data_IF_249547659922
#
_entry.id   IF_249547659922
#
_cell.length_a   1.000
_cell.length_b   1.000
_cell.length_c   1.000
_cell.angle_alpha   90.00
_cell.angle_beta   90.00
_cell.angle_gamma   90.00
#
_symmetry.space_group_name_H-M   'P 1'
#
loop_
_entity.id
_entity.type
_entity.pdbx_description
1 polymer ?
#
# COMPACT_ATOMS: atom_id res chain seq x y z
N UNK A 1 -18.13 -44.41 59.73
CA UNK A 1 -17.05 -45.54 60.70
C UNK A 1 -15.52 -44.75 60.12
N UNK A 2 -15.47 -44.03 61.41
CA UNK A 2 -14.28 -43.85 62.77
C UNK A 2 -12.95 -43.99 61.95
N UNK A 3 -12.31 -42.84 61.96
CA UNK A 3 -11.49 -42.41 63.13
C UNK A 3 -9.77 -42.75 62.65
N UNK A 4 -8.75 -41.66 62.86
CA UNK A 4 -8.85 -40.68 63.85
C UNK A 4 -7.46 -39.99 63.25
N UNK A 5 -7.08 -38.57 63.76
CA UNK A 5 -6.72 -37.75 64.65
C UNK A 5 -5.45 -38.33 64.72
N UNK A 6 -4.33 -37.20 65.27
CA UNK A 6 -4.48 -35.59 66.19
C UNK A 6 -3.30 -34.86 66.15
N UNK A 7 -3.08 -33.57 65.73
CA UNK A 7 -2.90 -32.63 66.82
C UNK A 7 -1.39 -31.87 67.02
N UNK A 8 -0.97 -30.91 66.86
CA UNK A 8 -1.39 -29.83 67.88
C UNK A 8 -0.45 -28.27 67.66
N UNK A 9 -1.16 -26.88 67.83
CA UNK A 9 -0.57 -26.13 68.10
C UNK A 9 -0.16 -25.59 69.22
N UNK A 10 0.21 -24.23 70.04
CA UNK A 10 -0.07 -22.99 69.39
C UNK A 10 1.37 -21.83 70.29
N UNK A 11 1.12 -20.16 69.80
CA UNK A 11 0.72 -19.50 70.92
C UNK A 11 2.86 -18.81 70.97
N UNK A 12 2.77 -17.06 71.21
CA UNK A 12 2.08 -16.07 71.46
C UNK A 12 3.06 -14.44 71.13
N UNK A 13 2.42 -13.71 70.91
CA UNK A 13 2.14 -12.76 71.54
C UNK A 13 3.81 -11.36 71.61
N UNK A 14 3.75 -10.32 71.04
CA UNK A 14 3.03 -8.87 71.86
C UNK A 14 3.78 -7.67 71.34
N UNK A 15 2.81 -6.75 70.65
CA UNK A 15 3.13 -4.93 70.62
C UNK A 15 3.82 -4.18 71.75
N UNK A 16 4.39 -3.04 70.87
CA UNK A 16 4.61 -2.04 71.45
C UNK A 16 4.89 -0.61 70.43
N UNK A 17 4.43 0.27 71.04
CA UNK A 17 4.16 1.28 70.19
C UNK A 17 5.31 2.71 71.16
N UNK A 18 5.93 3.74 70.10
CA UNK A 18 6.25 4.68 70.31
C UNK A 18 6.55 5.74 70.11
N UNK A 19 6.15 6.78 69.84
CA UNK A 19 6.23 8.05 68.91
C UNK A 19 7.44 8.74 69.39
N UNK A 20 8.49 9.15 68.84
CA UNK A 20 9.67 10.87 69.05
C UNK A 20 9.92 11.25 67.85
N UNK A 21 9.92 12.24 67.82
CA UNK A 21 10.48 13.08 66.51
C UNK A 21 11.54 14.18 67.45
N UNK A 22 12.16 14.91 66.29
CA UNK A 22 13.10 14.62 64.91
C UNK A 22 14.99 14.93 65.72
N UNK A 23 15.18 14.51 64.49
CA UNK A 23 16.14 14.97 63.75
C UNK A 23 16.70 15.09 62.39
N UNK A 24 17.07 16.62 61.82
CA UNK A 24 17.48 16.66 60.21
C UNK A 24 19.10 16.44 59.89
N UNK A 25 19.38 15.67 59.48
CA UNK A 25 20.10 15.65 58.21
C UNK A 25 20.16 15.47 56.94
N UNK A 26 20.49 16.21 55.77
CA UNK A 26 20.41 16.21 54.24
C UNK A 26 21.20 14.86 53.68
N UNK A 27 20.52 14.01 53.10
CA UNK A 27 21.22 13.87 51.61
C UNK A 27 20.21 12.95 50.46
N UNK A 28 19.78 13.57 49.16
CA UNK A 28 19.36 12.94 48.60
C UNK A 28 19.58 12.19 47.68
N UNK A 29 18.89 11.22 47.46
CA UNK A 29 18.85 10.11 46.11
C UNK A 29 17.41 9.56 45.89
N UNK A 30 16.41 9.93 45.07
CA UNK A 30 15.34 9.61 44.64
C UNK A 30 15.26 7.88 43.90
N UNK A 31 13.96 7.65 44.07
CA UNK A 31 13.84 6.39 44.19
C UNK A 31 14.29 6.25 42.09
N UNK A 32 14.53 4.31 41.88
CA UNK A 32 14.33 4.11 40.73
C UNK A 32 13.47 4.45 39.13
N UNK A 33 13.77 4.77 38.23
CA UNK A 33 13.06 5.03 37.02
C UNK A 33 13.39 3.49 36.12
N UNK A 34 12.30 2.83 36.14
CA UNK A 34 12.82 1.39 35.13
C UNK A 34 12.30 2.78 33.65
N UNK A 35 13.10 2.65 33.18
CA UNK A 35 13.90 3.32 31.75
C UNK A 35 13.29 1.99 30.79
N UNK A 36 12.17 2.95 30.00
CA UNK A 36 11.93 2.09 28.82
C UNK A 36 12.65 3.12 27.66
N UNK A 37 14.09 1.87 27.67
CA UNK A 37 15.01 1.99 26.57
C UNK A 37 14.29 1.79 25.44
N UNK A 38 13.68 3.18 24.67
CA UNK A 38 13.39 3.18 23.38
C UNK A 38 14.62 3.57 22.87
N UNK A 39 15.32 2.80 21.75
CA UNK A 39 17.13 2.83 21.48
C UNK A 39 16.73 3.91 20.77
N UNK A 40 17.25 5.02 21.31
CA UNK A 40 17.62 6.70 20.77
C UNK A 40 18.21 6.28 19.03
N UNK A 41 18.92 5.19 19.04
CA UNK A 41 19.41 4.89 17.68
C UNK A 41 18.76 4.87 16.53
N UNK A 42 17.49 4.13 16.58
CA UNK A 42 16.14 3.75 15.66
C UNK A 42 15.33 5.51 15.08
N UNK A 43 14.90 6.31 16.13
CA UNK A 43 14.66 7.56 16.01
C UNK A 43 16.00 8.38 15.25
N UNK A 44 17.00 8.20 15.51
CA UNK A 44 18.34 9.05 15.10
C UNK A 44 18.30 8.68 13.20
N UNK A 45 18.43 7.45 12.86
CA UNK A 45 18.52 7.01 11.54
C UNK A 45 17.40 6.64 10.77
N UNK A 46 16.19 7.48 11.55
CA UNK A 46 14.77 7.33 10.59
C UNK A 46 15.03 9.15 10.01
N UNK A 47 15.28 9.91 11.22
CA UNK A 47 14.95 11.67 10.79
C UNK A 47 16.15 12.04 10.38
N UNK A 48 17.84 11.60 10.78
CA UNK A 48 18.90 12.22 10.28
C UNK A 48 19.15 12.07 9.27
N UNK A 49 19.48 10.84 9.20
CA UNK A 49 19.48 10.47 7.14
C UNK A 49 19.00 10.95 6.60
N UNK A 50 17.55 11.02 5.93
CA UNK A 50 17.40 11.98 4.79
C UNK A 50 17.33 13.67 5.21
N UNK A 51 17.60 14.01 6.37
CA UNK A 51 18.06 15.70 6.50
C UNK A 51 19.73 15.91 5.97
N UNK A 52 20.34 14.89 6.21
CA UNK A 52 21.39 14.48 5.26
C UNK A 52 21.61 14.49 3.99
N UNK A 53 20.65 13.57 3.74
CA UNK A 53 20.52 13.00 2.23
C UNK A 53 19.71 14.38 1.28
N UNK A 54 19.25 15.34 2.34
CA UNK A 54 18.55 16.55 1.34
C UNK A 54 19.67 17.84 1.47
N UNK A 55 20.53 17.29 2.45
CA UNK A 55 22.06 18.50 1.61
C UNK A 55 22.92 18.25 1.26
N UNK A 56 23.12 16.98 0.68
CA UNK A 56 23.87 16.13 -0.25
C UNK A 56 22.84 16.98 -1.96
N UNK A 57 22.07 16.18 -1.65
CA UNK A 57 21.13 16.70 -3.04
C UNK A 57 21.42 18.37 -3.13
N UNK A 58 21.18 18.81 -2.16
CA UNK A 58 21.13 20.69 -2.39
C UNK A 58 22.59 20.49 -2.77
N UNK A 59 23.63 20.05 -2.58
CA UNK A 59 24.79 20.12 -2.74
C UNK A 59 25.55 20.01 -4.05
N UNK A 60 24.76 18.59 -4.39
CA UNK A 60 25.10 18.25 -5.67
C UNK A 60 23.84 19.04 -6.98
N UNK A 61 23.04 19.66 -7.19
CA UNK A 61 22.42 19.77 -8.02
C UNK A 61 22.41 21.39 -8.74
N UNK A 62 22.78 22.07 -7.48
CA UNK A 62 22.84 23.55 -8.25
C UNK A 62 21.39 24.30 -8.66
N UNK A 63 20.77 23.76 -8.95
CA UNK A 63 19.43 24.20 -9.17
C UNK A 63 18.22 23.61 -8.39
N UNK A 64 18.02 24.06 -7.17
CA UNK A 64 16.71 23.96 -6.45
C UNK A 64 15.96 24.71 -5.25
N UNK A 65 16.84 26.42 -5.81
CA UNK A 65 16.91 27.24 -4.61
C UNK A 65 15.54 28.24 -4.86
N UNK A 66 14.39 27.34 -5.90
CA UNK A 66 13.51 28.74 -5.85
C UNK A 66 11.83 28.19 -5.25
N UNK A 67 12.35 27.14 -4.76
CA UNK A 67 11.32 26.45 -3.82
C UNK A 67 11.34 26.54 -2.73
N UNK A 68 12.32 27.53 -1.72
CA UNK A 68 12.17 27.19 -0.15
C UNK A 68 11.51 28.69 0.07
N UNK A 69 10.15 28.71 1.14
CA UNK A 69 9.86 29.62 1.72
C UNK A 69 10.83 30.54 2.62
N UNK A 70 10.97 32.35 2.31
CA UNK A 70 12.08 32.96 3.32
C UNK A 70 11.22 32.99 4.84
N UNK A 71 12.23 32.60 5.45
CA UNK A 71 12.23 31.76 6.94
C UNK A 71 12.43 30.78 7.59
N UNK A 72 12.80 29.75 7.15
CA UNK A 72 13.28 28.68 7.13
C UNK A 72 14.34 28.55 6.75
N UNK A 73 14.96 29.36 6.42
CA UNK A 73 16.84 29.06 5.62
C UNK A 73 17.41 30.24 6.02
N UNK A 74 18.49 29.97 6.92
CA UNK A 74 19.19 31.29 6.93
C UNK A 74 20.37 30.69 6.31
N UNK A 75 20.85 31.42 5.57
CA UNK A 75 21.91 31.76 4.63
C UNK A 75 22.96 32.48 5.14
N UNK A 76 24.17 31.66 5.56
CA UNK A 76 25.73 31.99 5.87
C UNK A 76 26.69 32.96 4.57
N UNK A 77 27.58 33.76 4.63
CA UNK A 77 28.52 34.44 3.96
C UNK A 77 28.82 33.39 2.41
N UNK A 78 28.87 34.23 1.67
CA UNK A 78 28.95 33.79 0.03
C UNK A 78 30.84 33.46 0.37
N UNK A 79 31.36 32.48 -0.02
CA UNK A 79 33.10 31.96 -0.35
C UNK A 79 32.83 32.08 -1.59
N UNK A 80 33.45 33.05 -2.65
CA UNK A 80 33.85 32.82 -3.89
C UNK A 80 34.04 31.52 -4.75
N UNK A 81 34.15 29.89 -4.22
CA UNK A 81 34.25 28.93 -4.82
C UNK A 81 33.99 27.89 -4.38
N UNK A 82 33.22 28.13 -3.23
CA UNK A 82 32.63 26.45 -2.64
C UNK A 82 30.37 26.44 -2.86
N UNK A 83 29.87 25.45 -2.36
CA UNK A 83 28.50 25.26 -1.95
C UNK A 83 28.14 26.40 -1.07
N UNK A 84 26.77 26.76 -1.48
CA UNK A 84 26.03 27.97 0.06
C UNK A 84 25.93 27.11 0.98
N UNK A 85 26.44 28.21 2.24
CA UNK A 85 26.44 27.94 3.46
C UNK A 85 24.90 28.30 3.94
N UNK A 86 24.12 27.28 4.96
CA UNK A 86 22.82 27.20 5.06
C UNK A 86 22.58 26.74 6.29
N UNK A 87 21.93 27.51 7.44
CA UNK A 87 20.89 26.35 8.43
C UNK A 87 19.93 26.24 7.63
N UNK A 88 18.76 25.11 8.31
CA UNK A 88 17.98 24.95 8.38
C UNK A 88 17.25 24.62 9.73
N UNK A 89 16.13 25.54 10.37
CA UNK A 89 15.55 25.01 11.44
C UNK A 89 14.03 25.00 11.45
N UNK A 90 13.16 23.64 11.89
CA UNK A 90 11.67 23.83 12.22
C UNK A 90 11.47 23.38 13.26
N UNK A 91 10.52 24.04 14.06
CA UNK A 91 9.43 23.80 15.34
C UNK A 91 8.34 22.92 14.35
N UNK A 92 8.17 21.57 15.51
CA UNK A 92 6.66 20.94 15.09
C UNK A 92 5.87 20.58 17.00
N UNK A 93 4.57 21.63 16.46
CA UNK A 93 4.58 21.26 17.80
C UNK A 93 3.25 20.04 17.75
N UNK A 94 3.31 19.04 18.20
CA UNK A 94 2.29 17.71 18.62
C UNK A 94 2.00 17.78 20.18
N UNK A 95 0.70 17.39 20.50
CA UNK A 95 -0.25 17.12 22.18
C UNK A 95 1.13 15.93 22.71
N UNK A 96 1.63 17.15 23.80
CA UNK A 96 2.37 16.70 24.82
C UNK A 96 4.09 16.61 24.12
N UNK A 97 4.76 16.97 23.03
CA UNK A 97 6.03 17.33 22.33
C UNK A 97 5.93 18.37 21.93
N UNK A 98 7.30 19.18 22.39
CA UNK A 98 7.93 20.38 20.85
C UNK A 98 8.99 20.03 20.87
N UNK A 99 9.30 20.05 19.56
CA UNK A 99 10.55 19.34 18.54
C UNK A 99 11.15 20.40 18.14
N UNK A 100 12.12 20.63 18.19
CA UNK A 100 13.16 21.35 17.54
C UNK A 100 13.97 20.86 16.50
N UNK A 101 13.94 20.71 15.11
CA UNK A 101 15.44 20.15 14.39
C UNK A 101 15.90 21.32 13.97
N UNK A 102 17.58 21.12 13.73
CA UNK A 102 18.70 22.12 13.21
C UNK A 102 19.03 21.07 12.22
N UNK A 103 19.55 21.88 10.97
CA UNK A 103 20.62 21.28 10.19
C UNK A 103 21.84 22.67 9.61
N UNK A 104 22.84 22.10 10.03
CA UNK A 104 24.29 23.07 9.50
C UNK A 104 24.67 22.29 8.45
N UNK A 105 25.12 23.54 7.19
CA UNK A 105 25.72 22.90 6.25
C UNK A 105 27.13 23.15 6.03
N UNK A 106 27.76 23.59 7.15
CA UNK A 106 28.92 23.68 7.23
C UNK A 106 29.79 22.55 8.07
N UNK A 107 29.27 22.15 8.82
CA UNK A 107 29.33 20.71 9.83
C UNK A 107 28.74 19.75 9.16
N UNK A 108 27.88 19.68 8.42
CA UNK A 108 27.37 18.29 8.46
C UNK A 108 26.38 17.91 9.14
N UNK A 109 25.77 18.32 10.59
CA UNK A 109 25.63 18.13 11.51
C UNK A 109 24.38 18.70 11.63
N UNK A 110 23.33 17.37 12.22
CA UNK A 110 21.87 17.58 12.84
C UNK A 110 21.93 17.37 13.96
N UNK A 111 21.17 18.24 14.23
CA UNK A 111 20.66 18.37 16.15
C UNK A 111 18.96 18.77 16.33
N UNK A 112 18.42 17.81 17.10
CA UNK A 112 17.31 17.83 18.14
C UNK A 112 17.46 18.06 19.50
N UNK A 113 16.15 18.91 19.34
CA UNK A 113 15.89 19.76 20.81
C UNK A 113 14.10 19.25 21.32
N UNK A 114 14.02 17.93 21.80
CA UNK A 114 12.66 17.47 22.42
C UNK A 114 12.40 18.01 23.91
N UNK A 115 11.30 19.31 23.77
CA UNK A 115 10.77 19.46 25.13
C UNK A 115 9.64 19.26 25.18
N UNK A 116 9.16 18.47 26.33
CA UNK A 116 7.33 18.19 27.01
C UNK A 116 7.06 18.83 27.27
N UNK A 117 6.13 19.55 26.96
CA UNK A 117 4.81 20.49 27.43
C UNK A 117 4.08 20.26 28.72
N UNK A 118 4.25 20.96 29.56
CA UNK A 118 3.04 20.51 30.55
C UNK A 118 2.65 21.10 30.47
N UNK A 119 1.10 21.17 29.97
CA UNK A 119 0.23 21.54 30.06
C UNK A 119 -1.44 21.50 30.82
N UNK A 120 -1.68 22.13 32.10
CA UNK A 120 -2.44 22.29 33.32
C UNK A 120 -3.95 21.89 33.15
N UNK A 121 -4.46 21.39 33.80
CA UNK A 121 -5.42 20.29 33.82
C UNK A 121 -6.50 21.86 33.65
N UNK A 122 -7.30 21.38 32.60
CA UNK A 122 -8.76 22.32 33.02
C UNK A 122 -9.67 21.14 31.60
N UNK A 123 -10.98 21.02 32.71
CA UNK A 123 -11.83 20.05 32.50
C UNK A 123 -13.00 20.24 31.28
N UNK A 124 -13.02 19.66 30.67
CA UNK A 124 -14.70 18.84 29.64
C UNK A 124 -14.15 18.25 28.62
N UNK A 125 -15.04 16.81 28.72
CA UNK A 125 -15.21 15.98 27.40
C UNK A 125 -14.63 16.37 26.24
N UNK A 126 -13.73 15.37 25.34
CA UNK A 126 -14.36 14.63 24.61
C UNK A 126 -13.50 13.27 24.55
N UNK A 127 -14.21 12.24 24.55
CA UNK A 127 -13.45 10.86 24.69
C UNK A 127 -12.99 10.42 23.21
N UNK A 128 -12.46 10.62 22.74
CA UNK A 128 -11.57 9.99 21.94
C UNK A 128 -9.86 10.27 22.34
N UNK A 129 -9.83 8.86 22.29
CA UNK A 129 -8.37 7.85 22.25
C UNK A 129 -8.64 6.58 23.65
N UNK A 130 -9.14 5.91 23.82
CA UNK A 130 -8.75 4.60 24.14
C UNK A 130 -8.67 3.38 23.10
N UNK A 131 -7.55 3.35 22.47
CA UNK A 131 -6.83 2.09 22.16
C UNK A 131 -5.55 2.00 21.50
N UNK A 132 -4.88 1.89 22.36
CA UNK A 132 -3.24 1.27 22.17
C UNK A 132 -3.07 0.07 23.91
N UNK A 133 -2.90 -1.14 23.19
CA UNK A 133 -2.32 -2.21 23.69
C UNK A 133 -0.70 -2.31 23.42
N UNK A 134 -0.10 -1.45 24.26
CA UNK A 134 1.20 -2.17 24.22
C UNK A 134 1.24 -3.47 23.75
N UNK A 135 2.04 -3.88 22.44
CA UNK A 135 2.26 -5.54 21.85
C UNK A 135 3.83 -4.97 21.19
N UNK A 136 4.40 -4.81 22.15
CA UNK A 136 5.82 -5.04 21.74
C UNK A 136 5.74 -6.77 21.65
N UNK A 137 5.80 -6.82 20.00
CA UNK A 137 6.04 -7.85 19.13
C UNK A 137 5.93 -8.02 17.81
N UNK A 138 4.58 -7.55 17.21
CA UNK A 138 4.80 -7.76 16.24
C UNK A 138 4.79 -6.63 14.79
N UNK A 139 5.89 -5.64 15.36
CA UNK A 139 5.89 -4.66 13.92
C UNK A 139 7.21 -4.84 13.48
N UNK A 140 7.69 -6.28 13.16
CA UNK A 140 8.99 -6.59 12.29
C UNK A 140 9.00 -6.60 10.58
N UNK A 141 7.84 -6.97 10.31
CA UNK A 141 7.46 -7.76 8.68
C UNK A 141 7.20 -6.51 7.64
N UNK A 142 6.42 -5.75 8.08
CA UNK A 142 6.16 -4.76 7.33
C UNK A 142 7.38 -3.38 6.62
N UNK A 143 7.81 -3.25 7.84
CA UNK A 143 8.67 -2.14 7.18
C UNK A 143 9.99 -2.95 6.92
N UNK A 144 9.76 -4.34 6.58
CA UNK A 144 11.09 -5.05 6.32
C UNK A 144 10.46 -5.37 5.02
N UNK A 145 9.57 -5.18 4.61
CA UNK A 145 9.06 -5.10 2.88
C UNK A 145 9.42 -3.87 2.35
N UNK A 146 9.13 -2.83 2.79
CA UNK A 146 9.72 -1.56 2.16
C UNK A 146 11.68 -1.69 2.34
N UNK A 147 12.25 -2.01 3.54
CA UNK A 147 13.49 -2.26 3.22
C UNK A 147 14.38 -2.88 2.20
N UNK A 148 13.28 -4.02 2.31
CA UNK A 148 14.02 -5.40 1.36
C UNK A 148 13.58 -5.20 -0.22
N UNK A 149 12.82 -3.97 -0.47
CA UNK A 149 12.44 -3.96 -2.15
C UNK A 149 12.87 -3.41 -2.27
N UNK A 150 14.20 -2.63 -1.54
CA UNK A 150 15.55 -1.92 -2.34
C UNK A 150 14.76 -0.99 -2.85
N UNK A 151 13.85 -0.05 -2.79
CA UNK A 151 13.32 1.03 -3.21
C UNK A 151 13.31 2.28 -2.61
N UNK A 152 15.21 2.68 -2.69
CA UNK A 152 15.62 3.52 -1.44
C UNK A 152 15.92 4.91 -1.45
N UNK A 153 15.91 5.44 -3.14
CA UNK A 153 16.04 6.74 -3.36
C UNK A 153 15.38 7.53 -4.12
N UNK A 154 14.25 6.74 -5.08
CA UNK A 154 13.18 8.06 -5.41
C UNK A 154 11.99 7.86 -4.55
N UNK A 155 11.84 7.07 -4.20
CA UNK A 155 10.95 6.60 -3.09
C UNK A 155 11.14 7.70 -1.66
N UNK A 156 12.03 7.12 -1.30
CA UNK A 156 12.22 8.38 -0.02
C UNK A 156 12.59 9.75 -1.03
N UNK A 157 13.36 10.29 -1.71
CA UNK A 157 13.12 11.36 -2.01
C UNK A 157 11.82 12.21 -2.11
N UNK A 158 10.53 11.46 -2.85
CA UNK A 158 9.35 11.86 -3.16
C UNK A 158 8.51 11.69 -1.45
N UNK A 159 8.80 10.62 -0.76
CA UNK A 159 8.54 10.62 0.87
C UNK A 159 8.54 12.09 1.67
N UNK A 160 9.87 12.70 1.56
CA UNK A 160 10.47 13.83 2.04
C UNK A 160 9.46 14.93 1.19
N UNK A 161 9.50 14.96 0.28
CA UNK A 161 8.71 15.76 -0.91
C UNK A 161 7.43 16.06 -0.14
N UNK A 162 6.38 14.98 0.32
CA UNK A 162 5.01 14.97 0.08
C UNK A 162 5.10 14.87 1.87
N UNK A 163 5.66 15.22 2.43
CA UNK A 163 5.99 15.20 3.99
C UNK A 163 6.24 16.73 4.39
N UNK A 164 7.08 17.19 3.75
CA UNK A 164 7.44 18.72 4.15
C UNK A 164 6.58 19.99 3.56
N UNK A 165 6.19 19.26 2.28
CA UNK A 165 5.83 20.70 1.11
C UNK A 165 4.03 20.33 0.89
N UNK A 166 3.60 18.77 0.94
CA UNK A 166 2.35 18.52 0.84
C UNK A 166 1.99 18.02 -1.02
N UNK A 167 1.18 16.99 -0.73
CA UNK A 167 1.05 16.69 -1.82
C UNK A 167 0.45 18.08 -3.09
N UNK A 168 1.60 18.04 -4.44
CA UNK A 168 0.41 19.30 -5.33
C UNK A 168 -1.18 18.66 -4.73
N UNK A 169 -1.75 19.59 -6.19
CA UNK A 169 -3.60 19.50 -6.10
C UNK A 169 -3.26 18.04 -7.28
N UNK A 170 -4.18 17.38 -6.45
CA UNK A 170 -4.77 16.07 -7.40
C UNK A 170 -4.74 16.13 -8.78
N UNK A 171 -5.27 17.13 -9.36
CA UNK A 171 -5.17 16.75 -11.03
C UNK A 171 -3.74 16.69 -11.58
N UNK A 172 -2.93 17.59 -10.45
CA UNK A 172 -1.82 16.98 -11.29
C UNK A 172 -1.38 16.07 -11.18
N UNK A 173 -1.78 14.94 -9.67
CA UNK A 173 -0.52 13.90 -9.17
C UNK A 173 -1.15 12.67 -9.90
N UNK A 174 -2.60 12.77 -10.06
CA UNK A 174 -3.26 11.52 -10.93
C UNK A 174 -3.52 12.40 -12.57
N UNK A 175 -2.83 11.37 -13.24
CA UNK A 175 -3.57 11.64 -14.62
C UNK A 175 -4.49 10.07 -15.54
N UNK A 176 -5.15 10.55 -16.68
CA UNK A 176 -5.22 9.54 -17.01
C UNK A 176 -4.93 9.74 -18.69
N UNK A 177 -4.44 7.93 -18.89
CA UNK A 177 -3.85 8.49 -20.17
C UNK A 177 -4.86 6.88 -21.05
N UNK A 178 -5.36 7.81 -22.05
CA UNK A 178 -6.74 6.44 -22.53
C UNK A 178 -6.10 6.17 -23.94
N UNK A 179 -6.26 4.79 -24.64
CA UNK A 179 -6.20 4.56 -26.22
C UNK A 179 -7.84 4.16 -26.61
N UNK A 180 -7.87 3.94 -27.72
CA UNK A 180 -9.05 3.43 -28.02
C UNK A 180 -8.64 2.78 -29.77
N UNK A 181 -9.62 1.76 -30.48
CA UNK A 181 -9.56 1.62 -32.04
C UNK A 181 -9.09 2.56 -32.91
N UNK A 182 -9.32 3.85 -32.82
CA UNK A 182 -8.93 5.20 -33.66
C UNK A 182 -7.77 5.64 -33.23
N UNK A 183 -7.21 5.40 -32.31
CA UNK A 183 -6.23 6.13 -31.28
C UNK A 183 -4.91 5.11 -30.83
N UNK A 184 -4.47 4.61 -31.32
CA UNK A 184 -3.65 3.62 -30.18
C UNK A 184 -2.22 4.24 -29.61
N UNK A 185 -2.22 5.40 -29.85
CA UNK A 185 -1.38 6.37 -28.89
C UNK A 185 -2.07 6.90 -27.52
N UNK A 186 -1.04 7.21 -26.49
CA UNK A 186 -2.19 7.01 -25.54
C UNK A 186 -1.98 8.59 -25.25
N UNK A 187 -3.45 8.67 -25.22
CA UNK A 187 -3.76 10.53 -25.20
C UNK A 187 -4.23 10.90 -23.54
N UNK A 188 -3.42 12.00 -22.84
CA UNK A 188 -4.28 12.20 -21.70
C UNK A 188 -5.47 12.86 -21.96
N UNK A 189 -6.52 12.58 -20.79
CA UNK A 189 -7.74 13.29 -20.83
C UNK A 189 -8.30 13.02 -19.31
N UNK A 190 -8.12 14.65 -19.27
CA UNK A 190 -8.32 15.34 -18.24
C UNK A 190 -9.99 15.38 -17.69
N UNK A 191 -10.16 15.79 -15.80
CA UNK A 191 -11.64 16.04 -15.70
C UNK A 191 -12.17 17.71 -16.76
N UNK A 192 -13.14 17.67 -17.21
CA UNK A 192 -13.52 18.91 -18.20
C UNK A 192 -12.62 19.22 -19.34
N UNK A 193 -12.29 18.18 -20.14
CA UNK A 193 -11.88 17.90 -21.62
C UNK A 193 -12.51 18.23 -22.19
N UNK A 194 -12.42 18.94 -22.94
CA UNK A 194 -13.45 20.03 -24.36
C UNK A 194 -12.95 18.58 -25.53
N UNK A 195 -11.82 17.86 -25.87
CA UNK A 195 -11.56 16.96 -26.74
C UNK A 195 -11.94 15.59 -26.14
N UNK A 196 -12.92 15.32 -25.51
CA UNK A 196 -12.97 14.43 -24.60
C UNK A 196 -13.70 13.16 -25.75
N UNK A 197 -14.89 13.63 -26.57
CA UNK A 197 -15.08 13.11 -27.93
C UNK A 197 -14.25 12.43 -28.99
N UNK A 198 -13.24 13.75 -29.47
CA UNK A 198 -12.45 12.77 -30.20
C UNK A 198 -11.46 12.31 -29.32
N UNK A 199 -11.20 12.17 -27.81
CA UNK A 199 -9.90 11.09 -27.45
C UNK A 199 -10.91 9.81 -27.37
N UNK A 200 -11.84 9.92 -27.18
CA UNK A 200 -12.94 8.96 -26.69
C UNK A 200 -14.54 8.42 -27.05
N UNK A 201 -14.72 6.89 -27.60
CA UNK A 201 -15.49 6.79 -27.61
C UNK A 201 -16.42 6.01 -27.18
N UNK A 202 -17.40 7.37 -26.84
CA UNK A 202 -19.09 6.88 -26.03
C UNK A 202 -19.69 5.61 -26.05
N UNK A 203 -19.56 5.62 -27.32
CA UNK A 203 -20.27 4.04 -27.65
C UNK A 203 -19.82 2.08 -27.32
N UNK A 204 -18.39 2.91 -27.06
CA UNK A 204 -17.78 1.66 -26.83
C UNK A 204 -17.56 1.50 -25.08
N UNK A 205 -17.62 0.38 -25.01
CA UNK A 205 -16.68 -0.06 -23.77
C UNK A 205 -15.53 0.55 -23.06
N UNK A 206 -15.27 0.87 -21.67
CA UNK A 206 -14.47 1.71 -21.18
C UNK A 206 -13.66 0.69 -19.70
N UNK A 207 -13.19 0.56 -19.83
CA UNK A 207 -11.81 -0.36 -19.05
C UNK A 207 -11.20 0.80 -18.18
N UNK A 208 -10.55 1.13 -17.00
CA UNK A 208 -9.41 1.36 -16.17
C UNK A 208 -8.78 0.40 -16.24
N UNK A 209 -7.52 0.82 -15.64
CA UNK A 209 -6.31 0.26 -16.02
C UNK A 209 -5.61 0.83 -14.54
N UNK A 210 -5.43 0.06 -13.44
CA UNK A 210 -4.71 0.86 -12.06
C UNK A 210 -3.53 0.10 -11.70
N UNK A 211 -2.59 0.78 -12.06
CA UNK A 211 -1.17 0.02 -11.49
C UNK A 211 -0.61 0.34 -10.09
N UNK A 212 0.48 -0.96 -9.75
CA UNK A 212 0.53 -0.66 -8.21
C UNK A 212 1.71 0.14 -7.49
N UNK A 213 2.00 -0.17 -6.50
CA UNK A 213 3.33 0.83 -5.26
C UNK A 213 4.35 0.79 -6.22
N UNK A 214 5.06 1.83 -6.59
CA UNK A 214 6.54 2.32 -7.62
C UNK A 214 6.27 2.04 -8.71
N UNK A 215 5.11 2.11 -9.51
CA UNK A 215 4.87 1.38 -10.97
C UNK A 215 4.19 2.81 -11.34
N UNK A 216 4.14 3.19 -12.97
CA UNK A 216 3.76 4.07 -13.85
C UNK A 216 2.96 3.42 -15.04
N UNK A 217 2.16 4.14 -15.32
CA UNK A 217 1.42 3.94 -17.22
C UNK A 217 2.57 3.79 -17.95
N UNK A 218 4.04 3.95 -17.89
CA UNK A 218 5.17 3.90 -19.21
C UNK A 218 5.65 1.93 -19.33
N UNK A 219 5.16 1.67 -18.11
CA UNK A 219 5.43 0.35 -18.33
C UNK A 219 5.63 -0.68 -19.44
N UNK A 220 6.07 -1.82 -20.18
CA UNK A 220 5.52 -2.10 -20.99
C UNK A 220 4.35 -3.03 -20.46
N UNK A 221 3.94 -3.95 -19.10
CA UNK A 221 2.93 -4.29 -19.25
C UNK A 221 1.87 -3.85 -19.46
N UNK A 222 1.91 -2.40 -18.75
CA UNK A 222 0.40 -1.81 -19.35
C UNK A 222 0.43 -1.13 -20.30
N UNK A 223 1.30 -1.06 -21.11
CA UNK A 223 1.27 -0.87 -22.96
C UNK A 223 1.05 -1.76 -23.27
N UNK A 224 1.22 -3.06 -22.76
CA UNK A 224 0.69 -4.63 -23.31
C UNK A 224 -0.92 -4.98 -23.23
N UNK A 225 -0.92 -4.52 -22.24
CA UNK A 225 -2.47 -4.52 -21.88
C UNK A 225 -3.61 -3.59 -22.25
N UNK A 226 -3.03 -2.38 -22.75
CA UNK A 226 -3.78 -1.57 -23.76
C UNK A 226 -3.72 -1.90 -25.04
N UNK A 227 -2.51 -1.89 -25.50
CA UNK A 227 -2.54 -2.86 -27.13
C UNK A 227 -3.44 -4.31 -26.92
N UNK A 228 -3.36 -4.99 -26.14
CA UNK A 228 -4.32 -6.00 -26.58
C UNK A 228 -5.67 -5.61 -25.93
N UNK A 229 -6.05 -4.79 -25.17
CA UNK A 229 -7.47 -4.27 -24.81
C UNK A 229 -8.06 -3.66 -25.91
N UNK A 230 -7.51 -2.91 -26.38
CA UNK A 230 -7.84 -1.93 -28.35
C UNK A 230 -7.93 -3.40 -28.90
N UNK A 231 -6.61 -4.09 -29.17
CA UNK A 231 -7.23 -5.35 -30.45
C UNK A 231 -8.03 -6.48 -30.28
N UNK A 232 -8.19 -6.52 -28.82
CA UNK A 232 -8.98 -7.66 -28.59
C UNK A 232 -10.55 -7.53 -28.20
N UNK A 233 -10.88 -6.43 -27.52
CA UNK A 233 -11.82 -5.75 -27.19
C UNK A 233 -12.62 -5.04 -27.89
N UNK A 234 -11.84 -3.62 -28.41
CA UNK A 234 -12.02 -3.10 -29.67
C UNK A 234 -12.56 -1.76 -28.56
N UNK A 235 -12.05 -1.65 -27.40
CA UNK A 235 -13.01 -0.79 -26.51
C UNK A 235 -11.87 0.77 -26.12
N UNK A 236 -12.32 1.50 -25.62
CA UNK A 236 -11.86 2.37 -24.68
C UNK A 236 -10.94 1.68 -23.46
N UNK A 237 -9.70 2.34 -23.43
CA UNK A 237 -9.02 2.05 -21.99
C UNK A 237 -8.30 3.34 -21.33
N UNK A 238 -8.41 3.36 -20.16
CA UNK A 238 -7.77 4.40 -19.93
C UNK A 238 -6.73 3.91 -18.28
N UNK A 239 -5.36 4.13 -18.32
CA UNK A 239 -4.63 3.73 -17.81
C UNK A 239 -4.54 4.75 -16.41
N UNK A 240 -4.42 4.70 -15.55
CA UNK A 240 -4.29 5.42 -14.18
C UNK A 240 -3.30 5.52 -13.88
N UNK A 241 -2.51 6.83 -13.78
CA UNK A 241 -1.28 7.34 -13.13
C UNK A 241 -1.22 7.56 -11.80
N UNK A 242 -0.89 7.27 -10.98
CA UNK A 242 -0.71 7.65 -9.84
C UNK A 242 0.65 8.14 -9.22
N UNK A 243 1.64 7.69 -10.33
CA UNK A 243 2.89 7.64 -9.63
C UNK A 243 3.59 8.34 -8.86
N UNK A 244 3.18 9.42 -9.00
CA UNK A 244 3.81 10.84 -8.53
C UNK A 244 3.23 10.17 -6.50
N UNK A 245 1.77 9.63 -6.54
CA UNK A 245 1.54 9.48 -5.30
C UNK A 245 1.98 7.45 -4.62
N UNK A 246 2.02 7.17 -5.70
CA UNK A 246 2.60 5.43 -5.35
C UNK A 246 4.11 5.73 -5.32
N UNK A 247 5.23 6.41 -5.86
CA UNK A 247 6.10 6.51 -5.78
C UNK A 247 7.10 7.21 -4.48
N UNK A 248 6.72 6.66 -2.94
CA UNK A 248 7.04 7.02 -1.94
C UNK A 248 7.06 5.83 -1.00
N UNK A 249 7.38 5.90 0.35
CA UNK A 249 6.92 4.65 0.96
C UNK A 249 6.01 4.22 0.89
N UNK A 250 5.83 2.84 1.59
CA UNK A 250 5.11 1.51 1.36
C UNK A 250 3.73 2.11 1.92
N UNK A 251 3.95 2.45 3.52
CA UNK A 251 2.65 3.03 4.59
C UNK A 251 2.25 4.35 3.98
N UNK A 252 2.82 5.12 3.44
CA UNK A 252 2.92 6.55 3.05
C UNK A 252 1.49 6.00 1.55
N UNK A 253 2.28 5.42 0.17
CA UNK A 253 1.74 5.23 -0.76
C UNK A 253 0.34 3.88 -0.92
N UNK A 254 0.15 3.44 0.15
CA UNK A 254 -1.06 2.79 0.99
C UNK A 254 -2.25 3.88 1.17
N UNK A 255 -1.53 4.65 1.97
CA UNK A 255 -2.63 6.05 2.47
C UNK A 255 -3.05 6.93 1.78
N UNK A 256 -2.28 7.16 0.00
CA UNK A 256 -2.67 7.45 -0.65
C UNK A 256 -3.72 7.21 -1.45
N UNK A 257 -3.90 5.68 -1.29
CA UNK A 257 -4.95 5.04 -2.33
C UNK A 257 -6.46 5.33 -2.09
N UNK A 258 -7.06 5.45 -0.83
CA UNK A 258 -8.36 6.48 -0.69
C UNK A 258 -8.39 7.70 -1.70
N UNK A 259 -7.72 8.42 -1.45
CA UNK A 259 -7.58 9.67 -2.30
C UNK A 259 -7.81 9.95 -3.68
N UNK A 260 -6.69 8.57 -4.22
CA UNK A 260 -6.60 8.58 -5.75
C UNK A 260 -8.28 7.98 -5.81
N UNK A 261 -8.60 6.71 -5.29
CA UNK A 261 -9.63 5.91 -5.78
C UNK A 261 -11.09 6.74 -5.83
N UNK A 262 -10.97 7.73 -4.88
CA UNK A 262 -12.22 8.71 -5.21
C UNK A 262 -11.91 9.62 -6.06
N UNK A 263 -10.58 10.38 -6.35
CA UNK A 263 -10.35 10.78 -7.57
C UNK A 263 -10.82 10.33 -8.75
N UNK A 264 -10.12 8.95 -9.02
CA UNK A 264 -10.91 7.90 -10.35
C UNK A 264 -12.56 8.05 -10.38
N UNK A 265 -13.13 7.82 -8.85
CA UNK A 265 -14.45 7.83 -9.04
C UNK A 265 -15.05 8.97 -9.98
N UNK A 266 -14.26 10.38 -9.30
CA UNK A 266 -14.84 11.82 -9.45
C UNK A 266 -14.87 11.98 -11.48
N UNK A 267 -13.49 11.38 -12.12
CA UNK A 267 -13.13 11.16 -13.42
C UNK A 267 -14.17 10.21 -14.00
N UNK A 268 -14.24 9.33 -13.56
CA UNK A 268 -15.49 8.40 -14.14
C UNK A 268 -16.99 9.23 -14.19
N UNK A 269 -17.64 9.50 -12.89
CA UNK A 269 -18.41 10.86 -13.17
C UNK A 269 -18.12 11.92 -14.17
N UNK A 270 -17.37 12.36 -14.45
CA UNK A 270 -17.21 13.45 -15.77
C UNK A 270 -17.42 13.02 -16.99
N UNK A 271 -16.92 11.43 -17.33
CA UNK A 271 -17.65 10.96 -18.24
C UNK A 271 -18.20 10.36 -18.49
N UNK A 272 -19.36 9.98 -17.28
CA UNK A 272 -20.71 9.60 -17.71
C UNK A 272 -21.49 10.66 -17.88
N UNK A 273 -21.11 11.92 -17.46
CA UNK A 273 -22.08 13.02 -18.05
C UNK A 273 -21.54 13.46 -19.75
N UNK A 274 -20.17 12.82 -20.26
CA UNK A 274 -20.54 13.11 -21.83
C UNK A 274 -21.34 11.93 -22.24
N UNK A 275 -21.95 11.02 -21.73
CA UNK A 275 -22.81 10.35 -22.59
C UNK A 275 -21.95 8.98 -22.30
N UNK A 276 -21.25 8.27 -21.77
CA UNK A 276 -20.64 6.94 -21.19
C UNK A 276 -21.76 6.21 -20.54
N UNK A 277 -21.96 4.64 -20.74
CA UNK A 277 -22.57 4.23 -19.98
C UNK A 277 -22.15 3.54 -18.67
N UNK A 278 -22.69 3.94 -17.33
CA UNK A 278 -22.29 2.73 -16.30
C UNK A 278 -21.89 1.34 -16.74
N UNK A 279 -23.16 0.75 -17.47
CA UNK A 279 -23.10 -0.71 -17.76
C UNK A 279 -21.65 -0.83 -18.85
N UNK A 280 -21.29 -0.18 -19.03
CA UNK A 280 -20.19 -0.53 -20.16
C UNK A 280 -19.15 -0.70 -19.51
N UNK A 281 -18.60 -0.12 -18.15
CA UNK A 281 -17.29 0.47 -17.04
C UNK A 281 -16.98 -0.86 -16.64
N UNK A 282 -15.65 -0.85 -16.42
CA UNK A 282 -14.94 -1.76 -16.23
C UNK A 282 -13.79 -1.44 -15.16
N UNK A 283 -13.50 -1.42 -13.95
CA UNK A 283 -12.03 -1.28 -13.21
C UNK A 283 -11.32 -2.18 -13.12
N UNK A 284 -10.43 -2.13 -13.71
CA UNK A 284 -8.91 -3.08 -13.21
C UNK A 284 -7.79 -2.78 -12.16
N UNK A 285 -7.28 -3.36 -11.42
CA UNK A 285 -6.29 -2.84 -10.62
C UNK A 285 -4.92 -4.15 -9.99
N UNK A 286 -4.09 -3.47 -10.44
CA UNK A 286 -3.30 -4.42 -9.92
C UNK A 286 -2.20 -3.93 -8.45
N UNK A 287 -2.16 -5.00 -7.39
CA UNK A 287 -1.56 -4.81 -6.57
C UNK A 287 -2.04 -2.99 -5.46
N UNK A 288 -1.57 -2.17 -4.97
CA UNK A 288 -2.28 -1.38 -4.53
C UNK A 288 -3.22 -0.50 -5.21
N UNK A 289 -3.19 -0.99 -6.54
CA UNK A 289 -4.30 -0.12 -7.99
C UNK A 289 -5.84 -1.30 -8.12
N UNK A 290 -5.83 -2.54 -7.20
CA UNK A 290 -6.52 -3.16 -6.87
C UNK A 290 -7.93 -2.62 -5.96
N UNK A 291 -7.08 -2.15 -4.86
CA UNK A 291 -7.44 -1.60 -3.78
C UNK A 291 -8.32 0.11 -4.11
N UNK A 292 -7.21 0.88 -5.18
CA UNK A 292 -7.75 1.72 -5.66
C UNK A 292 -9.01 1.48 -6.41
N UNK A 293 -9.45 0.70 -7.49
CA UNK A 293 -10.27 0.16 -8.11
C UNK A 293 -11.68 0.09 -7.48
N UNK A 294 -11.43 -0.58 -5.89
CA UNK A 294 -12.67 -1.19 -5.13
C UNK A 294 -12.66 0.02 -4.86
N UNK A 295 -12.27 0.60 -3.87
CA UNK A 295 -12.37 2.68 -3.55
C UNK A 295 -13.32 3.36 -4.25
N UNK A 296 -13.07 3.39 -6.13
CA UNK A 296 -13.78 4.02 -7.01
C UNK A 296 -15.05 3.89 -6.87
N UNK A 297 -15.26 2.41 -7.05
CA UNK A 297 -16.37 1.36 -7.35
C UNK A 297 -16.86 1.58 -5.98
N UNK A 298 -16.59 2.08 -4.82
CA UNK A 298 -17.83 2.31 -3.51
C UNK A 298 -18.21 3.50 -3.87
N UNK A 299 -17.29 4.33 -4.67
CA UNK A 299 -17.24 6.00 -4.38
C UNK A 299 -18.31 6.33 -6.01
N UNK A 300 -18.69 5.05 -6.25
CA UNK A 300 -19.87 5.09 -7.21
C UNK A 300 -20.85 3.64 -6.99
N UNK A 301 -21.15 4.07 -5.98
CA UNK A 301 -22.34 3.55 -5.25
C UNK A 301 -22.38 1.69 -5.84
N UNK A 302 -21.15 1.45 -5.54
CA UNK A 302 -21.30 0.18 -5.76
C UNK A 302 -21.44 -0.90 -7.38
N UNK A 303 -22.26 0.77 -8.13
CA UNK A 303 -22.64 0.13 -9.86
C UNK A 303 -21.79 -0.27 -10.57
N UNK A 304 -20.66 -0.23 -10.21
CA UNK A 304 -19.60 -0.55 -11.83
C UNK A 304 -20.04 -2.01 -11.71
N UNK A 305 -20.14 -2.72 -13.34
CA UNK A 305 -20.81 -4.16 -13.53
C UNK A 305 -19.52 -4.86 -12.70
N UNK A 306 -18.44 -4.56 -13.22
CA UNK A 306 -17.15 -5.22 -13.10
C UNK A 306 -15.88 -4.95 -12.23
N UNK A 307 -15.20 -5.28 -11.33
CA UNK A 307 -14.01 -5.02 -10.82
C UNK A 307 -13.34 -6.25 -11.11
N UNK A 308 -11.58 -5.88 -11.28
CA UNK A 308 -11.00 -7.03 -11.35
C UNK A 308 -9.95 -6.99 -10.65
N UNK A 309 -9.17 -7.38 -9.40
CA UNK A 309 -8.13 -6.86 -8.80
C UNK A 309 -7.45 -8.15 -9.45
N UNK A 310 -6.02 -7.34 -9.69
CA UNK A 310 -4.62 -8.36 -10.00
C UNK A 310 -3.78 -8.15 -8.83
N UNK A 311 -3.84 -9.41 -8.12
CA UNK A 311 -3.22 -9.70 -6.94
C UNK A 311 -3.17 -8.72 -5.63
N UNK A 312 -4.25 -8.47 -5.52
CA UNK A 312 -4.96 -7.46 -4.25
C UNK A 312 -3.43 -7.44 -3.45
N UNK A 313 -3.05 -5.94 -2.95
CA UNK A 313 -1.84 -5.88 -2.07
C UNK A 313 -2.62 -6.76 -0.38
N UNK A 314 -1.47 -7.32 0.23
CA UNK A 314 -1.98 -7.42 1.81
C UNK A 314 -1.48 -6.71 2.49
N UNK A 315 -0.24 -6.05 2.39
CA UNK A 315 -0.01 -5.63 3.59
C UNK A 315 -0.54 -3.54 4.06
N UNK A 316 -1.14 -3.51 5.12
CA UNK A 316 -1.42 -2.12 5.05
C UNK A 316 -3.14 -2.24 4.47
N UNK A 317 -3.76 -3.24 4.29
CA UNK A 317 -4.96 -3.55 3.82
C UNK A 317 -5.69 -5.09 4.57
N UNK A 318 -4.96 -5.86 4.30
CA UNK A 318 -5.31 -7.51 4.73
C UNK A 318 -4.90 -7.55 6.28
N UNK A 319 -3.26 -7.39 5.92
CA UNK A 319 -2.20 -7.61 7.02
C UNK A 319 -1.61 -6.73 7.63
N UNK A 320 -1.01 -6.86 9.07
CA UNK A 320 -1.43 -7.37 9.60
C UNK A 320 -2.41 -7.15 10.30
N UNK A 321 -3.72 -6.37 9.96
CA UNK A 321 -4.99 -6.14 10.46
C UNK A 321 -6.02 -6.03 9.35
N UNK A 322 -7.29 -6.09 9.11
CA UNK A 322 -8.00 -6.61 8.29
C UNK A 322 -8.41 -4.75 8.12
N UNK A 323 -8.45 -4.28 7.51
CA UNK A 323 -8.76 -2.71 7.37
C UNK A 323 -10.11 -2.65 6.99
N UNK A 324 -11.16 -1.39 7.22
CA UNK A 324 -12.65 -1.47 6.75
C UNK A 324 -12.48 -1.31 5.07
N UNK A 325 -13.56 -1.71 4.59
CA UNK A 325 -14.27 -1.87 3.38
C UNK A 325 -14.02 -0.74 2.42
N UNK A 326 -14.77 0.25 3.26
CA UNK A 326 -14.07 1.75 2.72
C UNK A 326 -12.91 2.07 2.33
N UNK A 327 -11.44 1.35 2.99
CA UNK A 327 -10.20 1.59 2.32
C UNK A 327 -9.77 0.48 1.64
N UNK A 328 -10.11 -0.86 1.04
CA UNK A 328 -9.65 -1.69 0.45
C UNK A 328 -10.78 -2.44 -0.65
N UNK A 329 -10.21 -3.35 -1.29
CA UNK A 329 -10.93 -4.19 -2.04
C UNK A 329 -12.30 -5.02 -1.63
N UNK A 330 -13.17 -4.78 -1.67
CA UNK A 330 -14.43 -5.96 -1.29
C UNK A 330 -15.41 -6.20 -2.36
N UNK A 331 -15.92 -7.19 -2.00
CA UNK A 331 -17.20 -7.81 -3.35
C UNK A 331 -18.23 -6.45 -3.41
N UNK A 332 -18.49 -5.55 -2.22
CA UNK A 332 -19.42 -4.43 -2.43
C UNK A 332 -19.27 -3.64 -3.25
N UNK A 333 -17.73 -3.37 -3.78
CA UNK A 333 -17.95 -2.42 -4.65
C UNK A 333 -18.03 -2.04 -5.86
N UNK A 334 -18.74 -3.45 -6.18
CA UNK A 334 -18.85 -3.47 -7.63
C UNK A 334 -20.53 -4.75 -7.53
N UNK A 335 -21.27 -4.96 -8.61
CA UNK A 335 -22.39 -5.58 -9.37
C UNK A 335 -21.35 -6.56 -9.11
N UNK A 336 -20.28 -7.17 -9.58
CA UNK A 336 -19.10 -8.04 -9.56
C UNK A 336 -17.54 -7.37 -9.38
N UNK A 337 -16.95 -8.57 -8.58
CA UNK A 337 -15.80 -8.55 -8.12
C UNK A 337 -15.14 -10.00 -8.65
N UNK A 338 -14.06 -9.92 -9.53
CA UNK A 338 -13.13 -10.64 -9.19
C UNK A 338 -11.28 -10.85 -9.10
N UNK A 339 -11.44 -11.38 -8.21
CA UNK A 339 -9.75 -11.58 -7.79
C UNK A 339 -8.88 -12.10 -8.22
N UNK A 340 -7.68 -12.06 -8.57
CA UNK A 340 -6.90 -13.05 -8.68
C UNK A 340 -5.56 -13.13 -7.55
N UNK A 341 -5.39 -14.66 -7.42
CA UNK A 341 -4.26 -14.64 -6.12
C UNK A 341 -3.03 -15.65 -6.65
N UNK A 342 -1.64 -14.91 -6.91
CA UNK A 342 -0.57 -15.67 -7.38
C UNK A 342 0.62 -14.90 -6.55
N UNK A 343 0.34 -14.24 -5.63
CA UNK A 343 1.12 -14.07 -3.97
C UNK A 343 0.68 -14.01 -3.02
N UNK A 344 -0.11 -14.63 -2.77
CA UNK A 344 -1.29 -14.75 -1.38
C UNK A 344 -0.19 -14.98 -0.26
N UNK A 345 -0.06 -13.88 0.54
CA UNK A 345 0.50 -13.87 2.06
C UNK A 345 1.73 -13.36 2.34
N UNK A 346 2.57 -12.93 1.13
CA UNK A 346 3.62 -12.22 0.87
C UNK A 346 3.50 -10.83 0.26
N UNK A 347 3.28 -10.75 -1.14
CA UNK A 347 2.62 -9.39 -1.23
C UNK A 347 1.55 -9.11 -1.41
N UNK A 348 0.71 -10.43 -1.87
CA UNK A 348 -0.38 -10.38 -1.96
C UNK A 348 -1.39 -11.20 -0.84
N UNK A 349 -3.20 -10.74 -1.22
CA UNK A 349 -3.65 -11.12 0.57
C UNK A 349 -4.19 -12.48 0.38
N UNK A 350 -4.13 -12.92 0.85
CA UNK A 350 -4.59 -14.26 1.01
C UNK A 350 -6.88 -13.89 1.31
N UNK A 351 -6.64 -12.86 1.33
CA UNK A 351 -8.36 -12.68 2.24
C UNK A 351 -9.23 -12.82 0.63
N UNK A 352 -10.07 -13.69 0.54
CA UNK A 352 -11.34 -13.52 -0.27
C UNK A 352 -12.10 -11.90 -0.34
N UNK A 353 -11.82 -11.32 -1.29
CA UNK A 353 -12.02 -9.55 -1.38
C UNK A 353 -13.12 -9.65 -2.73
N UNK A 354 -12.93 -10.91 -3.51
CA UNK A 354 -14.17 -10.95 -4.54
C UNK A 354 -15.21 -11.09 -4.10
N UNK A 355 -16.43 -11.16 -5.46
CA UNK A 355 -17.38 -12.79 -5.65
C UNK A 355 -16.94 -13.77 -5.83
N UNK A 356 -15.82 -13.80 -6.67
CA UNK A 356 -14.85 -14.87 -7.03
C UNK A 356 -13.34 -14.60 -6.75
N UNK A 357 -12.80 -15.93 -6.39
CA UNK A 357 -11.48 -15.62 -5.92
C UNK A 357 -10.42 -16.54 -6.62
N UNK A 358 -10.10 -16.35 -7.42
CA UNK A 358 -9.08 -17.23 -8.14
C UNK A 358 -7.72 -17.53 -8.22
N UNK A 359 -7.34 -19.04 -7.60
CA UNK A 359 -6.18 -19.16 -6.99
C UNK A 359 -5.06 -19.99 -8.09
N UNK A 360 -4.39 -19.26 -8.78
CA UNK A 360 -3.29 -19.69 -9.65
C UNK A 360 -2.45 -20.88 -8.76
N UNK A 361 -2.10 -22.12 -9.28
CA UNK A 361 -0.96 -22.88 -8.92
C UNK A 361 -0.83 -22.52 -6.95
N UNK A 362 -2.42 -22.96 -6.85
CA UNK A 362 -2.27 -22.30 -5.23
C UNK A 362 -2.59 -20.78 -4.46
N UNK A 363 -2.23 -19.93 -5.41
CA UNK A 363 -2.02 -18.68 -5.39
C UNK A 363 -1.05 -18.10 -4.30
N UNK A 364 0.04 -18.94 -4.24
CA UNK A 364 1.46 -18.68 -3.43
C UNK A 364 2.06 -18.30 -4.18
N UNK A 365 3.35 -18.02 -4.29
CA UNK A 365 4.85 -17.88 -4.61
C UNK A 365 5.30 -18.78 -4.04
N UNK A 366 6.36 -19.74 -5.07
CA UNK A 366 6.38 -19.64 -6.40
C UNK A 366 5.08 -19.73 -7.54
N UNK A 367 4.90 -18.62 -8.23
CA UNK A 367 4.17 -19.39 -9.68
C UNK A 367 5.28 -20.01 -10.51
N UNK A 368 4.90 -20.94 -11.36
CA UNK A 368 5.28 -21.15 -12.55
C UNK A 368 6.10 -20.37 -13.42
N UNK A 369 7.36 -20.47 -13.23
CA UNK A 369 8.58 -19.99 -14.18
C UNK A 369 9.19 -18.25 -13.25
N UNK A 370 8.76 -18.49 -11.96
CA UNK A 370 9.26 -17.27 -11.22
C UNK A 370 10.09 -18.24 -9.91
N UNK A 371 10.10 -19.51 -10.31
CA UNK A 371 11.49 -20.14 -9.36
C UNK A 371 13.31 -19.70 -9.61
N UNK A 372 13.25 -18.97 -8.71
CA UNK A 372 14.90 -18.75 -8.43
C UNK A 372 15.36 -19.55 -7.42
N UNK A 373 16.94 -20.46 -8.43
CA UNK A 373 17.27 -20.89 -6.91
C UNK A 373 18.22 -19.99 -5.81
N UNK A 374 17.30 -20.16 -5.12
CA UNK A 374 17.73 -20.12 -3.14
C UNK A 374 18.91 -20.40 -2.52
N UNK A 375 19.95 -19.99 -3.30
CA UNK A 375 21.42 -20.46 -2.80
C UNK A 375 21.63 -19.58 -1.25
N UNK A 376 22.02 -19.71 -0.79
CA UNK A 376 23.06 -19.07 0.24
C UNK A 376 22.31 -17.92 1.30
N UNK A 377 20.94 -18.11 1.31
CA UNK A 377 20.30 -16.91 1.83
C UNK A 377 20.33 -15.86 1.19
N UNK A 378 20.13 -16.11 -0.33
CA UNK A 378 20.35 -15.01 -0.84
C UNK A 378 18.70 -14.13 -1.16
N UNK A 379 18.81 -12.96 -0.06
CA UNK A 379 17.44 -12.63 0.22
C UNK A 379 16.87 -11.67 -1.14
N UNK A 380 17.86 -11.26 -2.24
CA UNK A 380 17.48 -10.80 -3.14
C UNK A 380 16.75 -11.82 -4.32
N UNK A 381 17.17 -13.18 -4.58
CA UNK A 381 16.48 -14.13 -5.31
C UNK A 381 15.12 -14.66 -5.15
N UNK A 382 15.00 -14.12 -3.22
CA UNK A 382 13.34 -14.55 -3.00
C UNK A 382 12.57 -13.58 -2.95
N UNK A 383 13.31 -12.08 -3.38
CA UNK A 383 12.52 -11.10 -3.42
C UNK A 383 12.12 -11.11 -4.75
N UNK A 384 12.88 -11.38 -6.26
CA UNK A 384 12.64 -11.76 -7.73
C UNK A 384 11.32 -12.41 -7.61
N UNK A 385 11.75 -13.90 -6.81
CA UNK A 385 10.44 -14.87 -7.00
C UNK A 385 9.52 -14.46 -6.23
N UNK A 386 9.48 -13.30 -5.51
CA UNK A 386 7.53 -12.55 -5.13
C UNK A 386 7.25 -11.77 -5.87
N UNK A 387 8.31 -10.51 -6.61
CA UNK A 387 7.99 -9.85 -7.20
C UNK A 387 7.50 -10.93 -9.20
N UNK A 388 7.79 -11.63 -9.29
CA UNK A 388 7.81 -12.54 -10.50
C UNK A 388 5.99 -12.71 -10.04
N UNK A 389 5.56 -13.83 -9.33
CA UNK A 389 4.98 -14.35 -9.04
C UNK A 389 3.53 -13.08 -8.47
N UNK A 390 3.96 -12.03 -7.94
CA UNK A 390 3.02 -10.88 -7.90
C UNK A 390 2.53 -10.64 -9.32
N UNK A 391 3.39 -10.26 -10.41
CA UNK A 391 2.88 -9.79 -11.72
C UNK A 391 2.11 -10.85 -12.36
N UNK A 392 2.56 -12.26 -12.23
CA UNK A 392 1.81 -13.20 -12.97
C UNK A 392 0.81 -12.98 -13.03
N UNK A 393 -0.06 -12.55 -12.26
CA UNK A 393 -1.76 -12.26 -12.31
C UNK A 393 -2.27 -10.87 -13.48
N UNK A 394 -0.74 -10.46 -13.52
CA UNK A 394 -1.20 -8.85 -14.85
C UNK A 394 -0.95 -10.14 -16.33
N UNK A 395 0.08 -11.20 -16.19
CA UNK A 395 0.34 -11.62 -16.87
C UNK A 395 -0.81 -13.06 -17.38
N UNK A 396 -1.32 -13.35 -16.84
CA UNK A 396 -2.68 -13.99 -16.87
C UNK A 396 -4.02 -13.04 -17.38
N UNK A 397 -4.20 -12.28 -16.52
CA UNK A 397 -5.16 -11.41 -16.82
C UNK A 397 -4.85 -10.65 -18.61
N UNK A 398 -3.86 -10.26 -19.01
CA UNK A 398 -3.18 -9.85 -19.80
C UNK A 398 -3.79 -10.66 -21.33
N UNK A 399 -3.00 -12.15 -21.10
CA UNK A 399 -3.53 -13.58 -21.48
C UNK A 399 -4.88 -13.94 -22.06
N UNK A 400 -5.97 -13.37 -20.83
CA UNK A 400 -7.27 -13.56 -21.15
C UNK A 400 -8.03 -12.79 -22.03
N UNK A 401 -7.03 -11.38 -22.31
CA UNK A 401 -8.16 -10.46 -23.03
C UNK A 401 -8.52 -11.12 -24.44
N UNK A 402 -7.72 -12.42 -25.35
CA UNK A 402 -7.55 -13.17 -26.19
C UNK A 402 -8.61 -13.80 -25.79
N UNK A 403 -9.97 -14.08 -26.30
CA UNK A 403 -10.87 -15.26 -25.90
C UNK A 403 -10.54 -16.52 -26.41
N UNK A 404 -9.44 -16.76 -27.05
CA UNK A 404 -9.00 -18.04 -27.34
C UNK A 404 -8.28 -18.76 -25.98
N UNK A 405 -7.90 -18.07 -25.07
CA UNK A 405 -6.74 -18.64 -24.39
C UNK A 405 -8.02 -18.25 -22.80
N UNK A 406 -8.11 -19.59 -22.42
CA UNK A 406 -8.92 -19.85 -21.24
C UNK A 406 -8.27 -20.28 -19.76
N UNK A 407 -8.71 -19.64 -19.39
CA UNK A 407 -8.01 -19.95 -18.00
C UNK A 407 -9.54 -20.17 -16.68
N UNK A 408 -9.64 -21.80 -16.74
CA UNK A 408 -10.77 -22.44 -15.91
C UNK A 408 -10.50 -22.69 -15.00
N UNK A 409 -11.63 -21.92 -14.00
CA UNK A 409 -11.09 -22.37 -12.19
C UNK A 409 -12.17 -22.94 -11.81
N UNK A 410 -11.94 -23.94 -10.73
CA UNK A 410 -13.12 -24.94 -10.37
C UNK A 410 -13.55 -24.37 -9.22
N UNK A 411 -14.45 -24.58 -8.76
CA UNK A 411 -14.92 -24.33 -7.25
C UNK A 411 -14.23 -25.49 -6.06
N UNK A 412 -13.94 -25.07 -5.21
CA UNK A 412 -13.20 -26.28 -4.48
C UNK A 412 -12.91 -25.74 -3.01
N UNK A 413 -13.15 -26.48 -2.07
CA UNK A 413 -12.82 -26.16 -0.54
C UNK A 413 -11.35 -25.56 -0.33
N UNK A 414 -10.10 -26.80 -0.92
CA UNK A 414 -9.14 -25.97 -0.94
C UNK A 414 -8.24 -26.59 -1.94
N UNK A 415 -7.24 -26.39 -2.11
CA UNK A 415 -5.65 -26.05 -3.66
C UNK A 415 -6.12 -27.79 -3.03
N UNK A 416 -5.94 -28.09 -2.36
CA UNK A 416 -5.45 -29.83 -1.75
C UNK A 416 -6.07 -30.83 -2.67
N UNK A 417 -7.71 -30.21 -2.00
CA UNK A 417 -8.54 -30.93 -2.69
C UNK A 417 -8.87 -30.76 -4.49
N UNK A 418 -8.85 -29.94 -4.63
CA UNK A 418 -8.32 -29.62 -6.23
C UNK A 418 -6.97 -30.31 -6.65
N UNK A 419 -6.21 -30.95 -6.56
CA UNK A 419 -5.21 -31.04 -6.72
C UNK A 419 -5.18 -32.74 -7.32
N UNK A 420 -6.06 -33.11 -5.90
CA UNK A 420 -6.28 -34.85 -5.72
C UNK A 420 -7.56 -35.03 -6.84
N UNK A 421 -8.20 -34.40 -6.99
CA UNK A 421 -9.25 -34.01 -8.53
C UNK A 421 -10.36 -34.34 -7.94
N UNK A 422 -10.76 -33.80 -6.37
CA UNK A 422 -12.40 -34.53 -5.59
C UNK A 422 -13.09 -33.00 -6.14
N UNK A 423 -12.81 -32.29 -6.82
CA UNK A 423 -13.73 -31.18 -6.70
C UNK A 423 -13.89 -31.11 -8.31
N UNK A 424 -13.58 -32.32 -9.08
CA UNK A 424 -13.92 -32.26 -10.86
C UNK A 424 -15.34 -32.38 -11.29
N UNK A 425 -16.05 -32.54 -10.46
CA UNK A 425 -17.42 -32.44 -10.55
C UNK A 425 -18.09 -31.08 -10.44
N UNK A 426 -17.52 -30.24 -9.22
CA UNK A 426 -17.68 -28.99 -9.12
C UNK A 426 -17.93 -27.73 -10.36
N UNK A 427 -18.39 -27.07 -9.74
CA UNK A 427 -19.09 -25.37 -10.95
C UNK A 427 -17.38 -24.90 -11.14
N UNK A 428 -17.62 -24.27 -12.50
CA UNK A 428 -16.51 -24.18 -13.04
C UNK A 428 -16.54 -22.90 -13.02
N UNK A 429 -15.92 -21.64 -13.71
CA UNK A 429 -15.92 -20.34 -13.72
C UNK A 429 -14.43 -20.08 -14.90
N UNK A 430 -14.70 -19.05 -16.38
CA UNK A 430 -13.46 -19.01 -16.79
C UNK A 430 -12.89 -17.45 -15.98
N UNK A 431 -11.71 -17.34 -16.07
CA UNK A 431 -10.98 -15.77 -15.59
C UNK A 431 -10.98 -14.97 -16.79
N UNK A 432 -11.01 -13.60 -15.75
CA UNK A 432 -10.79 -12.34 -17.08
C UNK A 432 -12.42 -11.78 -17.78
N UNK A 433 -12.44 -11.26 -18.71
CA UNK A 433 -13.75 -10.14 -18.54
C UNK A 433 -14.45 -10.89 -20.03
N UNK A 434 -14.73 -11.88 -20.18
CA UNK A 434 -15.72 -12.41 -20.57
C UNK A 434 -16.10 -13.72 -19.33
N UNK A 435 -15.95 -13.69 -18.60
CA UNK A 435 -16.67 -14.68 -17.40
C UNK A 435 -18.12 -13.91 -17.41
N UNK A 436 -19.35 -15.63 -17.62
CA UNK A 436 -20.12 -15.16 -17.35
C UNK A 436 -21.11 -15.18 -15.86
N UNK A 437 -20.14 -14.62 -14.65
CA UNK A 437 -20.71 -14.52 -13.40
C UNK A 437 -21.30 -15.48 -12.44
N UNK A 438 -21.12 -16.81 -13.14
CA UNK A 438 -21.69 -17.48 -12.42
C UNK A 438 -20.87 -18.12 -11.17
N UNK A 439 -21.03 -19.35 -10.45
CA UNK A 439 -20.12 -20.03 -9.48
C UNK A 439 -19.43 -18.93 -8.64
N UNK A 440 -20.08 -18.64 -7.42
CA UNK A 440 -19.15 -17.52 -6.19
C UNK A 440 -17.81 -18.66 -5.42
N UNK A 441 -17.16 -17.68 -5.01
CA UNK A 441 -16.93 -18.22 -3.93
C UNK A 441 -14.91 -18.27 -4.19
N UNK A 442 -14.52 -19.12 -3.56
CA UNK A 442 -12.93 -19.61 -4.29
C UNK A 442 -12.72 -20.54 -5.57
N UNK A 443 -12.08 -20.24 -6.25
CA UNK A 443 -11.51 -20.85 -7.53
C UNK A 443 -10.06 -21.39 -7.72
N UNK A 444 -9.88 -22.57 -8.21
CA UNK A 444 -8.40 -23.07 -8.11
C UNK A 444 -8.37 -23.55 -9.54
N UNK A 445 -6.79 -22.35 -10.25
CA UNK A 445 -6.94 -23.14 -11.51
C UNK A 445 -5.41 -23.68 -11.41
N UNK A 446 -4.94 -24.49 -12.10
CA UNK A 446 -3.33 -24.92 -12.72
C UNK A 446 -3.27 -24.55 -13.78
N UNK A 447 -2.28 -23.92 -13.64
CA UNK A 447 -1.35 -23.15 -14.95
C UNK A 447 0.20 -23.70 -14.88
N UNK A 448 0.42 -24.52 -15.70
CA UNK A 448 1.62 -25.79 -15.68
C UNK A 448 2.44 -24.77 -16.88
N UNK A 449 1.60 -24.02 -18.16
CA UNK A 449 2.45 -23.61 -18.68
C UNK A 449 3.26 -22.07 -17.90
N UNK A 450 4.83 -22.47 -18.37
CA UNK A 450 5.73 -21.03 -17.71
C UNK A 450 5.90 -20.28 -19.24
N UNK A 451 5.54 -20.50 -20.64
CA UNK A 451 5.66 -19.02 -21.44
C UNK A 451 4.22 -18.98 -22.45
N UNK A 452 3.96 -17.69 -22.25
CA UNK A 452 2.92 -17.39 -22.72
C UNK A 452 2.56 -18.17 -24.13
N UNK A 453 0.93 -18.03 -24.01
CA UNK A 453 -0.15 -17.38 -23.26
C UNK A 453 -0.32 -18.11 -21.98
N UNK A 454 0.05 -19.12 -21.80
CA UNK A 454 -0.19 -19.99 -20.27
C UNK A 454 -1.44 -20.47 -20.49
N UNK A 455 -2.28 -20.08 -21.01
CA UNK A 455 -3.57 -20.69 -20.85
C UNK A 455 -3.87 -22.20 -21.82
N UNK A 456 -4.66 -22.67 -21.77
CA UNK A 456 -4.88 -23.93 -22.43
C UNK A 456 -5.61 -23.21 -23.73
N UNK A 457 -5.04 -23.03 -24.89
CA UNK A 457 -5.85 -22.91 -26.24
C UNK A 457 -7.39 -23.73 -26.46
N UNK A 458 -8.20 -23.51 -26.58
CA UNK A 458 -9.60 -24.15 -26.81
C UNK A 458 -9.98 -23.81 -28.13
N UNK A 459 -10.55 -24.30 -29.45
CA UNK A 459 -11.21 -23.71 -30.24
C UNK A 459 -12.90 -24.52 -29.55
N UNK A 460 -13.06 -23.26 -28.90
CA UNK A 460 -14.36 -23.17 -29.27
C UNK A 460 -15.67 -23.19 -29.96
#
# INVERSE_FOLDING_TARGET
MTRGTLSSSPSSGTNLRHRSRPLFISSGKPASRVAARISVTTVTVAMVLPLVLLGLLVAETGRGVDAVPRGIVSYGGRSSRGPPKFSITKRIHAPGIDLKIKYDSVTGRGYFEANKTKHRKTSRQDNFLEYFPVASQALDQDELLANRLGIVVGALGNTFSQIFFGPNELRSEVTFWCANPNHYDYMQVTINDQDVHYKLDVSKPLLFLTHGWTDNVNRTWVKDIVGDYVTYIGGNICAVDWSRLALVEYNLAARNTPKVGRYLAKFVKFLLKQGFSMDQLTLVGHSMGAHISGIAGAALDGAVPMIVGLDPAGPSFTRPFLVSTDRRLDKSDALFVQAVHTDKNIIGTSTNVGHQDFYTNNGASPQPGCEFPLVNNDTTKAYLQFICSHFKAVEYFRASLNPQHIFEGTNCHSYFYYRRGECSNNTRADFGLYNKRSNLGALYVTIDKTVYPFAKTISR
#
